data_IF_230380422711
#
_entry.id   IF_230380422711
#
_cell.length_a   1.000
_cell.length_b   1.000
_cell.length_c   1.000
_cell.angle_alpha   90.00
_cell.angle_beta   90.00
_cell.angle_gamma   90.00
#
_symmetry.space_group_name_H-M   'P 1'
#
loop_
_entity.id
_entity.type
_entity.pdbx_description
1 polymer ?
#
# COMPACT_ATOMS: atom_id res chain seq x y z
N UNK A 1 -12.56 6.16 -2.53
CA UNK A 1 -12.48 5.19 -2.31
C UNK A 1 -13.11 4.17 -0.81
N UNK A 2 -14.26 3.28 -1.59
CA UNK A 2 -14.49 2.38 -0.32
C UNK A 2 -14.64 0.96 -0.49
N UNK A 3 -13.51 0.67 0.50
CA UNK A 3 -13.01 -1.06 0.52
C UNK A 3 -14.24 -1.53 1.47
N UNK A 4 -13.79 -2.65 2.27
CA UNK A 4 -14.57 -3.40 2.73
C UNK A 4 -14.82 -4.79 2.49
N UNK A 5 -15.53 -4.86 0.97
CA UNK A 5 -15.45 -5.99 -0.44
C UNK A 5 -14.37 -6.38 -0.48
N UNK A 6 -13.67 -7.14 -0.42
CA UNK A 6 -12.05 -7.74 -0.67
C UNK A 6 -11.65 -7.43 -2.17
N UNK A 7 -10.74 -7.21 -3.08
CA UNK A 7 -10.50 -7.06 -4.29
C UNK A 7 -11.19 -5.82 -4.81
N UNK A 8 -12.04 -5.09 -4.60
CA UNK A 8 -12.60 -3.44 -5.18
C UNK A 8 -11.57 -2.64 -4.31
N UNK A 9 -10.36 -2.94 -3.53
CA UNK A 9 -9.53 -1.73 -3.04
C UNK A 9 -8.22 -1.58 -4.06
N UNK A 10 -7.89 -2.54 -4.77
CA UNK A 10 -6.81 -2.77 -5.75
C UNK A 10 -7.64 -2.07 -7.36
N UNK A 11 -8.81 -2.57 -7.73
CA UNK A 11 -9.82 -1.86 -8.70
C UNK A 11 -9.49 -0.76 -8.74
N UNK A 12 -9.88 -0.03 -7.75
CA UNK A 12 -9.93 1.13 -7.28
C UNK A 12 -8.72 2.35 -7.77
N UNK A 13 -7.37 1.72 -6.55
CA UNK A 13 -6.17 1.87 -6.92
C UNK A 13 -5.64 2.10 -8.68
N UNK A 14 -5.80 0.77 -9.57
CA UNK A 14 -5.88 0.97 -10.28
C UNK A 14 -6.30 1.90 -11.82
N UNK A 15 -7.82 2.53 -11.17
CA UNK A 15 -8.33 3.43 -11.59
C UNK A 15 -7.61 4.98 -11.28
N UNK A 16 -7.26 5.04 -10.04
CA UNK A 16 -6.60 6.55 -9.74
C UNK A 16 -5.12 6.43 -10.22
N UNK A 17 -4.20 5.16 -10.60
CA UNK A 17 -3.05 5.39 -10.85
C UNK A 17 -3.53 5.27 -12.97
N UNK A 18 -4.47 5.03 -13.55
CA UNK A 18 -4.54 5.66 -14.72
C UNK A 18 -5.42 6.89 -14.80
N UNK A 19 -5.98 7.06 -14.24
CA UNK A 19 -6.43 8.85 -13.83
C UNK A 19 -5.08 10.06 -13.70
N UNK A 20 -3.92 9.30 -13.14
CA UNK A 20 -2.92 9.99 -12.45
C UNK A 20 -1.89 10.29 -13.94
N UNK A 21 -2.15 9.29 -14.41
CA UNK A 21 -1.29 8.31 -15.72
C UNK A 21 -1.86 9.75 -16.95
N UNK A 22 -2.50 9.25 -17.31
CA UNK A 22 -4.07 10.40 -17.93
C UNK A 22 -4.00 11.73 -17.79
N UNK A 23 -4.07 12.10 -16.77
CA UNK A 23 -4.05 14.04 -16.31
C UNK A 23 -2.56 14.53 -16.66
N UNK A 24 -1.84 13.33 -16.27
CA UNK A 24 -0.09 13.72 -16.80
C UNK A 24 -0.03 13.82 -18.21
N UNK A 25 -0.06 13.10 -18.45
CA UNK A 25 0.06 13.09 -20.29
C UNK A 25 -0.77 14.04 -20.76
N UNK A 26 -2.10 14.34 -19.96
CA UNK A 26 -2.38 15.55 -21.03
C UNK A 26 -1.96 17.50 -20.36
N UNK A 27 -1.56 17.43 -19.55
CA UNK A 27 -1.29 18.67 -18.40
C UNK A 27 -0.04 18.99 -18.31
N UNK A 28 0.75 17.89 -18.30
CA UNK A 28 2.02 17.99 -18.05
C UNK A 28 2.76 18.72 -19.70
N UNK A 29 3.65 19.92 -19.02
CA UNK A 29 4.56 20.26 -20.23
C UNK A 29 6.48 20.48 -19.78
N UNK A 30 6.80 20.47 -20.88
CA UNK A 30 8.34 20.92 -20.50
C UNK A 30 8.63 21.80 -19.09
N UNK A 31 9.39 21.54 -18.28
CA UNK A 31 9.55 22.16 -16.78
C UNK A 31 8.19 22.14 -16.07
N UNK A 32 7.21 21.69 -16.18
CA UNK A 32 5.88 21.70 -15.48
C UNK A 32 5.36 19.96 -15.38
N UNK A 33 5.49 19.78 -14.47
CA UNK A 33 5.05 18.34 -13.83
C UNK A 33 3.89 18.77 -12.75
N UNK A 34 2.63 18.45 -13.21
CA UNK A 34 1.87 19.54 -12.25
C UNK A 34 1.22 18.13 -11.71
N UNK A 35 0.76 17.32 -12.36
CA UNK A 35 0.47 15.94 -12.21
C UNK A 35 1.79 14.66 -12.02
N UNK A 36 1.74 14.76 -10.75
CA UNK A 36 3.12 13.88 -10.74
C UNK A 36 2.85 13.32 -9.26
N UNK A 37 1.83 11.80 -8.87
CA UNK A 37 2.41 11.22 -7.62
C UNK A 37 1.66 9.81 -7.98
N UNK A 38 1.90 9.23 -6.83
CA UNK A 38 2.10 7.25 -6.46
C UNK A 38 0.89 7.09 -6.09
N UNK A 39 0.33 6.13 -6.73
CA UNK A 39 -0.78 5.04 -6.16
C UNK A 39 -0.29 3.88 -5.09
N UNK A 40 -0.28 3.77 -4.01
CA UNK A 40 -0.71 2.66 -3.02
C UNK A 40 -2.23 2.48 -2.77
N UNK A 41 -1.37 0.85 -3.04
CA UNK A 41 -2.43 -0.34 -2.36
C UNK A 41 -2.33 -1.02 -1.43
N UNK A 42 -2.99 -1.53 -0.16
CA UNK A 42 -2.35 -2.57 0.36
C UNK A 42 -3.56 -3.50 0.49
N UNK A 43 -3.59 -4.99 0.20
CA UNK A 43 -3.86 -6.17 0.34
C UNK A 43 -3.95 -7.92 1.25
N UNK A 44 -4.48 -8.06 1.19
CA UNK A 44 -3.80 -9.72 1.75
C UNK A 44 -4.31 -10.57 0.82
N UNK A 45 -4.28 -12.09 1.53
CA UNK A 45 -4.98 -13.24 0.41
C UNK A 45 -6.19 -13.42 0.57
N UNK A 46 -7.31 -12.32 0.98
CA UNK A 46 -8.63 -12.18 0.25
C UNK A 46 -8.65 -11.49 -1.15
N UNK A 47 -8.02 -10.35 -0.64
CA UNK A 47 -7.93 -9.89 -1.89
C UNK A 47 -7.60 -10.29 -3.26
N UNK A 48 -6.20 -10.94 -3.29
CA UNK A 48 -5.59 -12.02 -3.91
C UNK A 48 -6.23 -13.25 -4.70
N UNK A 49 -7.63 -13.60 -3.80
CA UNK A 49 -8.24 -14.51 -4.06
C UNK A 49 -9.81 -14.38 -5.24
N UNK A 50 -9.80 -12.81 -4.83
CA UNK A 50 -11.18 -12.44 -5.97
C UNK A 50 -11.13 -12.32 -6.96
N UNK A 51 -11.59 -12.59 -7.88
CA UNK A 51 -11.49 -12.36 -9.22
C UNK A 51 -11.74 -11.18 -9.87
N UNK A 52 -11.82 -9.94 -9.37
CA UNK A 52 -11.76 -8.63 -9.70
C UNK A 52 -10.49 -8.38 -9.72
N UNK A 53 -9.29 -9.35 -8.75
CA UNK A 53 -8.35 -8.16 -8.99
C UNK A 53 -7.60 -9.07 -9.85
N UNK A 54 -7.43 -10.01 -10.11
CA UNK A 54 -7.15 -10.39 -11.76
C UNK A 54 -7.05 -9.82 -12.56
N UNK A 55 -8.16 -9.53 -13.05
CA UNK A 55 -8.77 -8.31 -14.12
C UNK A 55 -8.35 -7.26 -14.54
N UNK A 56 -7.88 -6.36 -13.22
CA UNK A 56 -7.64 -4.99 -12.52
C UNK A 56 -6.26 -4.79 -12.97
N UNK A 57 -5.82 -6.00 -12.36
CA UNK A 57 -4.01 -6.44 -12.05
C UNK A 57 -3.50 -6.90 -13.86
N UNK A 58 -4.21 -7.67 -14.54
CA UNK A 58 -3.66 -7.65 -15.93
C UNK A 58 -3.81 -6.86 -16.61
N UNK A 59 -4.74 -5.75 -16.32
CA UNK A 59 -5.34 -4.43 -17.21
C UNK A 59 -3.96 -3.77 -16.49
N UNK A 60 -3.43 -3.25 -14.91
CA UNK A 60 -2.43 -2.25 -14.75
C UNK A 60 -1.35 -2.89 -15.54
N UNK A 61 -0.53 -4.02 -15.54
CA UNK A 61 0.35 -4.12 -16.21
C UNK A 61 0.41 -4.35 -17.73
N UNK A 62 -1.15 -4.68 -18.17
CA UNK A 62 -0.91 -4.26 -19.47
C UNK A 62 -0.77 -2.51 -19.81
N UNK A 63 -1.36 -2.03 -19.01
CA UNK A 63 -1.17 -0.17 -19.26
C UNK A 63 0.21 0.09 -18.27
N UNK A 64 0.88 -0.98 -18.34
CA UNK A 64 2.19 -0.61 -17.53
C UNK A 64 2.47 0.81 -16.55
N UNK A 65 1.40 0.43 -15.53
CA UNK A 65 0.90 1.53 -14.53
C UNK A 65 2.39 2.03 -13.56
N UNK A 66 3.30 2.14 -14.07
CA UNK A 66 5.04 2.14 -12.87
C UNK A 66 4.49 3.24 -12.02
N UNK A 67 3.89 3.99 -11.73
CA UNK A 67 3.18 5.04 -10.23
C UNK A 67 2.33 4.21 -9.48
N UNK A 68 1.96 3.21 -9.75
CA UNK A 68 1.23 1.94 -8.89
C UNK A 68 2.07 0.96 -8.33
N UNK A 69 2.11 0.84 -6.81
CA UNK A 69 2.44 -0.43 -5.98
C UNK A 69 1.48 -0.89 -5.05
N UNK A 70 1.70 -1.99 -4.97
CA UNK A 70 0.55 -2.49 -4.08
C UNK A 70 1.29 -3.78 -3.05
N UNK A 71 1.30 -3.49 -1.71
CA UNK A 71 1.32 -4.04 -0.81
C UNK A 71 1.44 -5.11 -0.48
N UNK A 72 1.67 -6.55 -0.45
CA UNK A 72 0.77 -8.02 -0.44
C UNK A 72 0.94 -7.99 1.17
N UNK A 73 0.04 -8.26 2.18
CA UNK A 73 0.31 -8.90 3.78
C UNK A 73 0.01 -10.49 3.13
N UNK A 74 1.63 -11.42 3.02
CA UNK A 74 1.82 -12.46 2.92
C UNK A 74 1.72 -12.95 3.79
N UNK A 75 0.24 -13.33 5.21
CA UNK A 75 0.42 -13.83 6.71
C UNK A 75 -0.44 -15.54 6.36
N UNK A 76 -0.46 -15.67 5.52
CA UNK A 76 -1.38 -16.84 4.88
C UNK A 76 -2.34 -17.62 5.56
N UNK A 77 -2.75 -16.58 6.24
CA UNK A 77 -4.49 -16.77 6.89
C UNK A 77 -5.68 -15.69 6.87
N UNK A 78 -6.40 -16.54 6.03
CA UNK A 78 -7.80 -16.02 5.81
C UNK A 78 -8.67 -16.32 7.05
N UNK A 79 -10.27 -16.08 7.08
CA UNK A 79 -11.44 -16.23 7.89
C UNK A 79 -11.11 -17.67 8.05
N UNK A 80 -11.17 -18.59 7.35
CA UNK A 80 -11.16 -19.77 8.08
C UNK A 80 -10.19 -20.66 8.13
N UNK A 81 -8.58 -19.79 8.47
CA UNK A 81 -7.44 -20.67 8.67
C UNK A 81 -6.28 -20.22 7.91
N UNK A 82 -5.55 -21.06 7.70
CA UNK A 82 -4.35 -21.33 6.83
C UNK A 82 -4.69 -21.26 5.88
N UNK A 83 -4.28 -20.71 4.54
CA UNK A 83 -4.87 -20.85 3.24
C UNK A 83 -4.42 -21.61 2.56
N UNK A 84 -3.47 -22.43 2.95
CA UNK A 84 -2.36 -23.43 1.92
C UNK A 84 -3.55 -24.76 1.35
N UNK A 85 -5.12 -24.59 2.03
CA UNK A 85 -5.89 -25.27 1.55
C UNK A 85 -6.76 -25.11 0.39
N UNK A 86 -6.57 -24.08 0.22
CA UNK A 86 -7.51 -23.51 -1.19
C UNK A 86 -6.89 -22.46 -1.87
N UNK A 87 -6.11 -21.48 -1.66
CA UNK A 87 -4.96 -20.95 -2.08
C UNK A 87 -3.48 -21.18 -2.18
N UNK A 88 -2.91 -21.67 -3.37
CA UNK A 88 -1.66 -22.65 -3.26
C UNK A 88 -1.04 -22.38 -4.70
N UNK A 89 -1.52 -21.03 -5.69
CA UNK A 89 -0.99 -20.65 -6.47
C UNK A 89 0.58 -19.61 -6.26
N UNK A 90 1.46 -19.94 -7.18
CA UNK A 90 2.56 -18.87 -7.05
C UNK A 90 2.16 -17.40 -7.36
N UNK A 91 1.70 -16.85 -6.69
CA UNK A 91 0.95 -15.23 -7.02
C UNK A 91 2.31 -14.30 -7.33
N UNK A 92 3.56 -14.49 -7.08
CA UNK A 92 4.27 -13.61 -7.96
C UNK A 92 4.62 -14.36 -9.23
N UNK A 93 5.01 -15.25 -9.67
CA UNK A 93 4.64 -15.64 -11.01
C UNK A 93 3.53 -15.31 -11.98
N UNK A 94 2.61 -15.27 -11.16
CA UNK A 94 0.90 -15.16 -11.26
C UNK A 94 1.18 -13.51 -11.72
N UNK A 95 1.87 -12.24 -10.65
CA UNK A 95 1.59 -10.85 -11.10
C UNK A 95 3.26 -10.80 -12.34
N UNK A 96 4.15 -11.35 -12.53
CA UNK A 96 4.81 -11.16 -13.23
C UNK A 96 4.14 -11.73 -14.61
N UNK A 97 3.22 -12.78 -14.82
CA UNK A 97 3.07 -13.01 -16.18
C UNK A 97 1.57 -12.06 -16.62
N UNK A 98 0.99 -11.40 -15.48
CA UNK A 98 0.66 -10.13 -15.70
C UNK A 98 1.17 -8.96 -16.00
N UNK A 99 2.68 -9.23 -15.82
CA UNK A 99 3.56 -7.76 -16.76
C UNK A 99 4.19 -7.27 -15.24
N UNK A 100 4.03 -7.32 -14.02
CA UNK A 100 4.17 -6.24 -12.70
C UNK A 100 5.38 -6.88 -12.51
N UNK A 101 6.23 -5.85 -11.74
CA UNK A 101 7.60 -5.94 -10.98
C UNK A 101 7.03 -6.42 -9.48
N UNK A 102 8.19 -7.76 -8.83
CA UNK A 102 7.57 -7.97 -7.89
C UNK A 102 8.85 -8.48 -7.35
N UNK A 103 8.69 -7.65 -5.70
CA UNK A 103 9.49 -8.04 -4.63
C UNK A 103 9.59 -8.64 -3.81
N UNK A 104 10.13 -10.23 -4.22
CA UNK A 104 9.87 -11.45 -2.90
C UNK A 104 10.14 -11.13 -1.60
N UNK A 105 9.36 -11.64 -0.65
CA UNK A 105 10.02 -11.83 0.61
C UNK A 105 10.70 -10.84 1.07
N UNK A 106 9.73 -9.70 1.11
CA UNK A 106 10.27 -8.48 2.44
C UNK A 106 9.70 -8.92 2.99
N UNK A 107 10.94 -8.72 4.31
CA UNK A 107 10.12 -8.32 5.29
C UNK A 107 9.44 -7.75 6.10
N UNK A 108 7.91 -8.46 6.36
CA UNK A 108 7.46 -7.12 6.82
C UNK A 108 7.16 -6.55 8.22
N UNK A 109 8.23 -7.45 9.03
CA UNK A 109 8.37 -6.71 10.15
C UNK A 109 9.68 -5.51 10.51
N UNK A 110 10.64 -5.83 9.18
CA UNK A 110 11.06 -4.47 9.28
C UNK A 110 11.07 -3.47 8.32
N UNK A 111 11.02 -2.05 9.31
CA UNK A 111 11.16 -1.26 8.37
C UNK A 111 11.70 -0.55 6.82
N UNK A 112 13.02 -1.46 7.63
CA UNK A 112 14.36 -0.59 6.74
C UNK A 112 14.53 -1.62 5.35
N UNK A 113 13.57 -2.98 5.22
CA UNK A 113 13.23 -3.91 4.44
C UNK A 113 12.00 -3.46 3.55
N UNK A 114 11.17 -2.96 3.81
CA UNK A 114 10.01 -2.27 3.24
C UNK A 114 10.46 -0.79 2.86
N UNK A 115 11.51 0.04 2.99
CA UNK A 115 11.77 1.14 2.68
C UNK A 115 12.61 1.34 1.55
N UNK A 116 13.48 -0.38 1.46
CA UNK A 116 14.39 -0.49 0.26
C UNK A 116 13.95 -0.89 -0.69
N UNK A 117 12.22 -2.31 -0.36
CA UNK A 117 11.66 -2.52 -1.87
C UNK A 117 10.66 -1.06 -2.04
N UNK A 118 10.42 0.09 -1.67
CA UNK A 118 9.53 0.97 -1.84
C UNK A 118 10.37 1.83 -2.87
N UNK A 119 11.74 2.08 -2.62
CA UNK A 119 12.78 2.84 -3.21
C UNK A 119 12.88 2.03 -4.40
N UNK A 120 13.70 0.27 -4.56
CA UNK A 120 13.33 -0.40 -5.82
C UNK A 120 12.25 -0.35 -6.31
N UNK A 121 10.64 -0.37 -6.18
CA UNK A 121 9.87 -0.49 -6.94
C UNK A 121 9.67 1.15 -7.59
N UNK A 122 10.02 2.05 -7.17
CA UNK A 122 10.15 3.94 -7.54
C UNK A 122 11.04 3.37 -8.46
N UNK A 123 12.29 3.05 -8.82
CA UNK A 123 12.99 2.56 -9.91
C UNK A 123 12.32 2.43 -11.17
N UNK A 124 11.34 1.49 -10.98
CA UNK A 124 10.91 0.61 -11.89
C UNK A 124 9.41 1.40 -12.50
N UNK A 125 9.72 2.41 -13.59
CA UNK A 125 8.56 3.11 -14.26
C UNK A 125 8.24 2.88 -15.39
N UNK A 126 8.05 1.48 -15.56
CA UNK A 126 7.71 1.04 -16.86
C UNK A 126 6.62 -0.45 -16.48
N UNK A 127 6.31 -0.87 -15.04
CA UNK A 127 5.55 -1.60 -14.61
C UNK A 127 4.94 -1.28 -13.61
N UNK A 128 3.49 -1.75 -12.95
CA UNK A 128 3.15 -1.56 -11.93
C UNK A 128 4.40 -2.33 -10.80
N UNK A 129 3.99 -2.21 -9.95
CA UNK A 129 4.96 -3.34 -8.48
C UNK A 129 4.26 -3.71 -7.27
N UNK A 130 4.48 -5.29 -6.78
CA UNK A 130 4.13 -5.95 -6.43
C UNK A 130 4.87 -6.43 -4.87
N UNK A 131 4.73 -5.82 -3.86
CA UNK A 131 5.84 -6.14 -3.09
C UNK A 131 5.37 -7.05 -1.86
N UNK A 132 5.88 -7.98 -1.98
CA UNK A 132 5.27 -8.95 -1.29
C UNK A 132 5.75 -9.20 0.32
N UNK A 133 5.02 -8.82 1.56
CA UNK A 133 5.75 -8.37 2.31
C UNK A 133 4.97 -9.43 3.22
N UNK A 134 6.00 -10.44 3.97
CA UNK A 134 5.95 -11.69 4.53
C UNK A 134 5.74 -11.15 5.95
N UNK A 135 4.40 -11.27 6.73
CA UNK A 135 4.12 -10.90 8.11
C UNK A 135 3.27 -12.02 8.89
N UNK A 136 3.50 -11.74 10.20
CA UNK A 136 2.41 -13.06 11.71
C UNK A 136 1.46 -11.53 11.43
N UNK A 137 0.42 -12.36 11.39
CA UNK A 137 -0.98 -12.11 11.97
C UNK A 137 -1.10 -11.87 13.42
N UNK A 138 -1.37 -10.41 13.43
CA UNK A 138 -1.76 -10.53 15.34
C UNK A 138 0.14 -10.64 16.11
N UNK A 139 1.01 -10.36 15.13
CA UNK A 139 2.57 -10.12 15.56
C UNK A 139 2.04 -9.53 16.96
N UNK A 140 2.99 -10.23 17.95
CA UNK A 140 3.13 -9.90 19.57
C UNK A 140 1.95 -10.19 20.05
N UNK A 141 1.11 -11.07 20.08
CA UNK A 141 0.40 -11.38 20.77
C UNK A 141 0.56 -13.17 20.90
N UNK A 142 1.17 -13.53 22.65
CA UNK A 142 1.96 -14.32 22.56
C UNK A 142 1.31 -15.87 22.81
N UNK A 143 -0.44 -15.88 22.58
CA UNK A 143 -1.00 -16.95 22.20
C UNK A 143 -2.22 -17.21 21.07
N UNK A 144 -1.69 -16.00 20.41
CA UNK A 144 -2.91 -15.89 19.05
C UNK A 144 -1.92 -15.22 18.09
N UNK A 145 -0.61 -14.83 18.10
CA UNK A 145 -0.35 -14.82 16.43
C UNK A 145 0.10 -16.09 15.48
N UNK A 146 -0.37 -15.61 14.23
CA UNK A 146 -0.09 -16.92 13.23
C UNK A 146 -1.31 -17.29 13.45
N UNK A 147 -2.41 -17.27 14.30
CA UNK A 147 -3.73 -18.15 13.88
C UNK A 147 -4.81 -17.27 13.19
N UNK A 148 -6.07 -17.84 12.83
CA UNK A 148 -6.80 -16.70 12.37
C UNK A 148 -8.32 -16.29 13.47
N UNK A 149 -7.62 -16.62 14.84
CA UNK A 149 -7.99 -16.10 16.10
C UNK A 149 -7.89 -14.95 16.45
N UNK A 150 -7.14 -14.13 15.61
CA UNK A 150 -7.30 -12.64 15.68
C UNK A 150 -7.75 -11.97 14.80
N UNK A 151 -8.20 -12.66 13.37
CA UNK A 151 -8.35 -12.07 11.86
C UNK A 151 -9.50 -11.05 12.25
N UNK A 152 -10.78 -11.51 12.53
CA UNK A 152 -12.23 -11.21 13.11
C UNK A 152 -12.90 -10.42 14.41
N UNK A 153 -11.94 -10.85 15.55
CA UNK A 153 -12.13 -10.87 17.04
C UNK A 153 -10.88 -9.91 17.38
N UNK A 154 -11.98 -9.42 18.78
CA UNK A 154 -11.07 -8.19 20.12
C UNK A 154 -9.88 -9.54 20.87
N UNK A 155 -9.17 -9.41 20.81
CA UNK A 155 -8.11 -10.26 21.50
C UNK A 155 -8.46 -10.56 22.79
N UNK A 156 -9.36 -9.67 23.53
CA UNK A 156 -9.66 -9.86 24.93
C UNK A 156 -8.88 -9.24 25.98
N UNK A 157 -9.38 -8.76 27.24
CA UNK A 157 -8.52 -8.25 28.14
C UNK A 157 -6.90 -8.64 28.90
N UNK A 158 -7.15 -10.10 29.16
CA UNK A 158 -6.17 -10.71 29.55
C UNK A 158 -4.96 -10.65 28.02
N UNK A 159 -5.14 -11.23 27.01
CA UNK A 159 -4.29 -11.59 25.52
C UNK A 159 -3.84 -9.72 25.81
N UNK A 160 -4.52 -8.87 25.48
CA UNK A 160 -4.23 -7.29 25.05
C UNK A 160 -3.20 -7.42 26.33
N UNK A 161 -3.56 -7.47 28.04
CA UNK A 161 -1.91 -7.04 29.16
C UNK A 161 -1.58 -7.97 28.29
N UNK A 162 -0.96 -9.30 27.96
CA UNK A 162 0.15 -10.41 27.80
C UNK A 162 0.69 -9.31 26.55
N UNK A 163 -0.14 -8.91 25.36
CA UNK A 163 0.51 -8.65 23.97
C UNK A 163 1.33 -6.96 24.68
N UNK A 164 0.64 -6.61 25.46
CA UNK A 164 1.54 -4.92 25.56
C UNK A 164 2.37 -5.41 26.68
N UNK A 165 2.72 -6.48 27.58
CA UNK A 165 4.13 -7.12 28.26
C UNK A 165 5.13 -7.22 26.83
N UNK A 166 4.95 -8.02 26.23
CA UNK A 166 5.75 -8.61 24.77
C UNK A 166 6.13 -8.08 24.12
N UNK A 167 5.54 -6.75 24.02
CA UNK A 167 6.00 -5.65 23.40
C UNK A 167 6.90 -4.55 23.55
N UNK A 168 6.46 -4.82 24.94
CA UNK A 168 7.05 -3.62 26.11
C UNK A 168 6.64 -2.45 26.43
N UNK A 169 5.02 -1.89 25.82
CA UNK A 169 4.24 -1.26 25.71
C UNK A 169 3.87 -0.64 27.04
N UNK A 170 3.89 0.20 27.68
CA UNK A 170 3.83 0.78 29.03
C UNK A 170 2.56 1.38 29.29
N UNK A 171 1.99 2.07 28.00
CA UNK A 171 1.18 3.10 27.93
C UNK A 171 -0.63 2.95 28.23
N UNK A 172 -1.32 3.75 28.14
CA UNK A 172 -2.42 3.12 29.07
C UNK A 172 -3.16 3.19 27.87
N UNK A 173 -4.32 2.71 27.79
CA UNK A 173 -5.34 2.67 26.45
C UNK A 173 -5.85 4.15 25.94
N UNK A 174 -4.99 3.97 24.29
CA UNK A 174 -5.83 5.16 24.08
C UNK A 174 -4.88 6.68 24.09
N UNK A 175 -3.46 6.22 25.00
CA UNK A 175 -2.53 6.90 25.09
C UNK A 175 -1.61 7.27 24.08
N UNK A 176 -0.96 8.02 23.75
CA UNK A 176 -0.18 8.13 22.18
C UNK A 176 1.14 9.28 22.93
N UNK A 177 2.68 8.47 22.52
CA UNK A 177 3.39 8.82 23.76
C UNK A 177 3.66 10.15 22.77
N UNK A 178 4.55 11.44 23.42
CA UNK A 178 4.32 13.06 22.78
C UNK A 178 5.98 13.14 21.85
N UNK A 179 6.99 11.72 22.35
CA UNK A 179 7.71 11.64 21.08
C UNK A 179 7.76 10.97 20.35
N UNK A 180 6.54 9.82 19.94
CA UNK A 180 5.97 9.02 19.29
C UNK A 180 5.45 10.05 17.96
N UNK A 181 4.40 10.76 18.57
CA UNK A 181 3.39 11.56 18.12
C UNK A 181 4.05 12.65 17.26
N UNK A 182 5.13 13.58 17.84
CA UNK A 182 6.56 14.17 17.39
C UNK A 182 6.78 13.89 15.94
N UNK A 183 7.40 12.30 16.46
CA UNK A 183 7.77 11.41 14.58
C UNK A 183 6.48 11.75 13.59
N UNK A 184 5.41 11.43 13.79
CA UNK A 184 4.35 11.45 12.84
C UNK A 184 3.21 12.93 12.77
N UNK A 185 3.94 14.03 13.38
CA UNK A 185 3.37 15.66 12.99
C UNK A 185 4.25 15.93 11.45
N UNK A 186 3.36 15.49 10.60
CA UNK A 186 3.99 15.95 9.21
C UNK A 186 3.28 17.00 8.84
N UNK A 187 2.41 17.72 9.52
CA UNK A 187 1.71 19.19 9.22
C UNK A 187 2.65 20.32 8.40
N UNK A 188 3.53 20.96 9.22
CA UNK A 188 4.61 21.70 8.44
C UNK A 188 5.29 21.28 7.10
N UNK A 189 5.62 19.80 7.06
CA UNK A 189 5.57 18.83 5.72
C UNK A 189 5.08 18.87 5.20
N UNK A 190 4.04 18.75 5.31
CA UNK A 190 2.90 18.59 4.36
C UNK A 190 2.44 20.16 3.94
N UNK A 191 2.32 21.21 4.51
CA UNK A 191 1.83 22.39 3.91
C UNK A 191 2.85 23.12 3.17
N UNK A 192 4.08 22.41 3.49
CA UNK A 192 5.41 22.52 2.50
C UNK A 192 6.13 22.34 1.17
N UNK A 193 5.17 21.15 1.28
CA UNK A 193 5.18 20.51 0.05
C UNK A 193 3.45 20.73 -1.21
N UNK A 194 2.81 20.79 0.04
CA UNK A 194 1.61 21.64 -1.23
C UNK A 194 1.68 23.15 -1.13
N UNK A 195 2.23 23.99 -0.73
CA UNK A 195 2.75 25.15 -1.02
C UNK A 195 3.86 25.63 -2.49
N UNK A 196 5.01 24.50 -2.51
CA UNK A 196 5.38 24.00 -3.01
C UNK A 196 5.01 23.98 -4.54
N UNK A 197 3.68 22.87 -4.98
CA UNK A 197 2.91 22.57 -5.66
C UNK A 197 2.33 23.82 -6.23
N UNK A 198 1.51 24.54 -5.12
CA UNK A 198 0.95 25.73 -5.89
C UNK A 198 1.49 26.55 -6.49
N UNK A 199 2.73 26.85 -6.11
CA UNK A 199 3.86 28.16 -6.85
C UNK A 199 3.70 27.14 -8.01
N UNK A 200 4.62 26.08 -8.58
CA UNK A 200 4.54 25.26 -9.33
C UNK A 200 3.44 25.54 -10.36
N UNK A 201 2.28 25.32 -10.19
CA UNK A 201 0.80 25.28 -10.58
C UNK A 201 0.50 26.74 -10.90
N UNK A 202 0.99 27.66 -10.18
CA UNK A 202 1.11 29.05 -10.55
C UNK A 202 1.80 29.51 -11.72
N UNK A 203 2.76 29.37 -11.73
CA UNK A 203 3.56 29.39 -12.56
C UNK A 203 3.71 28.44 -14.28
N UNK A 204 3.09 27.15 -13.88
CA UNK A 204 2.20 26.80 -15.16
C UNK A 204 0.86 27.72 -15.76
N UNK A 205 -0.15 27.75 -14.84
CA UNK A 205 -0.73 29.18 -15.48
C UNK A 205 -0.86 29.83 -15.79
N UNK A 206 0.40 30.42 -15.91
CA UNK A 206 0.54 31.86 -16.37
C UNK A 206 1.53 31.45 -17.49
N UNK A 207 2.29 30.10 -18.13
CA UNK A 207 2.90 29.54 -19.17
C UNK A 207 2.21 28.75 -19.88
N UNK A 208 0.99 28.05 -19.69
CA UNK A 208 -0.18 27.68 -20.30
C UNK A 208 -1.48 27.90 -20.07
N UNK A 209 -2.14 29.05 -19.90
CA UNK A 209 -3.12 29.78 -19.55
C UNK A 209 -4.51 28.85 -20.21
N UNK A 210 -4.84 28.25 -21.10
CA UNK A 210 -5.64 27.74 -22.02
C UNK A 210 -5.71 26.50 -21.51
N UNK A 211 -4.85 25.65 -20.94
CA UNK A 211 -4.33 24.49 -20.31
C UNK A 211 -4.78 24.52 -18.72
N UNK A 212 -4.88 25.77 -17.83
CA UNK A 212 -4.94 25.76 -16.68
C UNK A 212 -6.12 26.64 -15.93
N UNK A 213 -6.99 26.38 -17.33
CA UNK A 213 -8.74 27.30 -17.09
C UNK A 213 -9.81 26.57 -16.47
#
# INVERSE_FOLDING_TARGET
TTTGPLGQGIANAVGFAIAERTLAAQFNRPGHDIVDHHTYAFMGDGCMMEGISHEVCSLAGTLKLGKLTAFYDDNGISIDGHVDGWFTDDTALRFEAYGWHVVRNVDGHNPDAIKAAIEEARKVTDKPSLLMCKTVIGFGSPNKAGTHDVHGAALGAAEVAATREALGWKYAAFEIPQDIYAQWDAKEAGQAKEAAWNDKFAAYAKAFPELAA
#
